data_IF_403108302290
#
_entry.id   IF_403108302290
#
_cell.length_a   1.000
_cell.length_b   1.000
_cell.length_c   1.000
_cell.angle_alpha   90.00
_cell.angle_beta   90.00
_cell.angle_gamma   90.00
#
_symmetry.space_group_name_H-M   'P 1'
#
loop_
_entity.id
_entity.type
_entity.pdbx_description
1 polymer ?
#
# COMPACT_ATOMS: atom_id res chain seq x y z
N UNK A 1 -19.10 -18.23 29.09
CA UNK A 1 -18.30 -18.37 28.47
C UNK A 1 -18.82 -19.09 26.76
N UNK A 2 -19.72 -18.89 25.63
CA UNK A 2 -19.85 -19.86 25.18
C UNK A 2 -18.82 -20.33 24.48
N UNK A 3 -19.17 -21.86 24.11
CA UNK A 3 -18.35 -23.00 23.45
C UNK A 3 -17.94 -22.28 22.17
N UNK A 4 -16.69 -22.01 21.45
CA UNK A 4 -15.93 -21.69 20.61
C UNK A 4 -16.62 -22.43 19.39
N UNK A 5 -17.19 -22.22 18.11
CA UNK A 5 -17.30 -22.91 16.94
C UNK A 5 -16.31 -23.01 16.42
N UNK A 6 -16.37 -25.10 16.26
CA UNK A 6 -15.39 -25.53 15.93
C UNK A 6 -15.62 -25.94 14.24
N UNK A 7 -14.33 -25.69 13.53
CA UNK A 7 -14.60 -26.18 12.30
C UNK A 7 -13.49 -27.07 11.99
N UNK A 8 -13.50 -28.42 10.71
CA UNK A 8 -12.44 -29.07 10.47
C UNK A 8 -12.29 -28.53 9.20
N UNK A 9 -10.90 -28.57 8.43
CA UNK A 9 -10.18 -27.83 7.24
C UNK A 9 -9.47 -28.80 6.67
N UNK A 10 -9.67 -29.42 5.57
CA UNK A 10 -8.50 -30.17 5.00
C UNK A 10 -7.85 -29.48 4.46
N UNK A 11 -6.68 -29.47 4.62
CA UNK A 11 -5.21 -28.74 3.85
C UNK A 11 -4.04 -30.08 2.88
N UNK A 12 -4.10 -29.71 2.05
CA UNK A 12 -3.35 -30.02 0.87
C UNK A 12 -1.60 -30.00 1.66
N UNK A 13 -0.82 -30.61 1.15
CA UNK A 13 0.33 -31.29 2.46
C UNK A 13 1.41 -29.44 2.47
N UNK A 14 1.30 -28.68 0.32
CA UNK A 14 1.46 -27.17 0.93
C UNK A 14 1.18 -26.54 2.08
N UNK A 15 -0.22 -26.36 1.85
CA UNK A 15 -0.87 -25.78 2.99
C UNK A 15 -0.62 -25.93 4.52
N UNK A 16 -0.33 -27.21 5.04
CA UNK A 16 0.05 -28.26 6.05
C UNK A 16 1.38 -27.48 6.15
N UNK A 17 2.41 -27.36 5.62
CA UNK A 17 3.46 -27.14 5.75
C UNK A 17 3.77 -25.65 6.07
N UNK A 18 2.78 -24.72 5.39
CA UNK A 18 3.31 -23.20 5.21
C UNK A 18 2.04 -22.96 6.67
N UNK A 19 1.22 -23.37 6.93
CA UNK A 19 0.97 -23.35 8.53
C UNK A 19 1.69 -23.60 9.79
N UNK A 20 2.29 -24.85 9.52
CA UNK A 20 3.49 -24.80 10.48
C UNK A 20 4.47 -24.04 10.48
N UNK A 21 5.44 -23.84 9.50
CA UNK A 21 6.22 -22.31 9.45
C UNK A 21 6.05 -21.48 9.54
N UNK A 22 4.64 -20.77 9.51
CA UNK A 22 4.26 -19.45 10.29
C UNK A 22 3.91 -19.71 11.52
N UNK A 23 3.18 -20.72 12.02
CA UNK A 23 3.16 -21.05 13.19
C UNK A 23 4.84 -21.41 14.30
N UNK A 24 5.73 -21.67 13.82
CA UNK A 24 7.07 -21.61 14.26
C UNK A 24 7.34 -19.85 14.38
N UNK A 25 7.08 -19.43 12.91
CA UNK A 25 8.21 -18.07 12.51
C UNK A 25 7.41 -17.06 13.93
N UNK A 26 6.18 -16.96 14.38
CA UNK A 26 5.77 -16.25 14.95
C UNK A 26 4.83 -16.28 16.26
N UNK A 27 6.05 -17.68 16.58
CA UNK A 27 5.98 -18.36 17.81
C UNK A 27 3.98 -18.54 18.62
N UNK A 28 3.30 -19.01 17.83
CA UNK A 28 1.77 -18.66 18.22
C UNK A 28 1.74 -20.22 17.61
N UNK A 29 -0.07 -20.95 18.04
CA UNK A 29 -0.66 -21.67 18.03
C UNK A 29 -1.50 -21.48 16.65
N UNK A 30 -1.34 -22.53 15.70
CA UNK A 30 -2.30 -23.21 14.96
C UNK A 30 -3.44 -22.52 14.71
N UNK A 31 -4.39 -22.58 15.47
CA UNK A 31 -5.54 -21.57 15.84
C UNK A 31 -5.47 -20.28 15.99
N UNK A 32 -4.59 -19.72 16.79
CA UNK A 32 -4.21 -18.24 16.57
C UNK A 32 -3.78 -17.58 15.18
N UNK A 33 -3.07 -18.22 14.28
CA UNK A 33 -2.76 -17.98 13.21
C UNK A 33 -3.45 -18.52 12.27
N UNK A 34 -5.01 -19.05 11.84
CA UNK A 34 -6.29 -19.18 11.43
C UNK A 34 -7.24 -18.16 11.39
N UNK A 35 -7.35 -17.74 12.60
CA UNK A 35 -7.72 -17.05 13.39
C UNK A 35 -7.42 -15.65 12.57
N UNK A 36 -6.36 -15.22 13.19
CA UNK A 36 -6.11 -13.54 12.67
C UNK A 36 -5.49 -13.67 10.54
N UNK A 37 -5.23 -14.87 10.16
CA UNK A 37 -5.34 -14.89 8.65
C UNK A 37 -6.96 -14.79 8.01
N UNK A 38 -7.77 -15.44 8.84
CA UNK A 38 -9.45 -14.90 8.40
C UNK A 38 -9.99 -13.24 8.48
N UNK A 39 -9.39 -12.96 9.90
CA UNK A 39 -9.39 -11.91 9.83
C UNK A 39 -8.74 -10.64 8.68
N UNK A 40 -7.42 -10.83 8.85
CA UNK A 40 -7.01 -10.51 7.70
C UNK A 40 -7.59 -10.44 6.17
N UNK A 41 -7.86 -11.61 5.68
CA UNK A 41 -8.64 -11.45 4.89
C UNK A 41 -9.98 -11.14 4.42
N UNK A 42 -10.93 -10.70 5.62
CA UNK A 42 -11.87 -9.97 5.77
C UNK A 42 -11.62 -8.57 5.62
N UNK A 43 -10.47 -7.95 6.42
CA UNK A 43 -10.16 -6.77 6.48
C UNK A 43 -9.66 -6.25 4.96
N UNK A 44 -8.88 -6.92 4.31
CA UNK A 44 -7.91 -7.00 2.82
C UNK A 44 -8.31 -7.60 1.72
N UNK A 45 -10.03 -7.95 2.10
CA UNK A 45 -10.20 -8.36 0.67
C UNK A 45 -9.88 -7.96 -0.74
N UNK A 46 -10.27 -6.06 -0.97
CA UNK A 46 -10.37 -5.59 -1.95
C UNK A 46 -9.00 -5.50 -2.21
N UNK A 47 -7.49 -5.86 -1.53
CA UNK A 47 -6.32 -5.69 -2.00
C UNK A 47 -5.99 -6.95 -2.73
N UNK A 48 -7.00 -8.14 -2.51
CA UNK A 48 -6.67 -9.38 -3.64
C UNK A 48 -7.41 -8.63 -5.06
N UNK A 49 -7.84 -7.83 -5.36
CA UNK A 49 -8.25 -7.48 -6.62
C UNK A 49 -7.20 -7.21 -6.97
N UNK A 50 -7.20 -7.80 -8.47
CA UNK A 50 -5.52 -7.32 -9.09
C UNK A 50 -5.49 -5.93 -9.66
N UNK A 51 -6.41 -4.69 -10.05
CA UNK A 51 -6.54 -3.22 -10.22
C UNK A 51 -6.02 -2.78 -8.94
N UNK A 52 -6.47 -3.21 -7.47
CA UNK A 52 -6.16 -2.18 -6.77
C UNK A 52 -5.10 -2.87 -5.84
N UNK A 53 -4.19 -4.29 -5.95
CA UNK A 53 -3.43 -4.77 -6.00
C UNK A 53 -2.01 -4.19 -6.88
N UNK A 54 -2.16 -3.67 -7.57
CA UNK A 54 -1.56 -3.03 -9.01
C UNK A 54 -1.25 -1.65 -8.26
N UNK A 55 -2.13 -1.11 -8.19
CA UNK A 55 -2.48 0.53 -7.29
C UNK A 55 -1.66 0.67 -5.94
N UNK A 56 -2.10 -0.42 -4.92
CA UNK A 56 -0.73 -0.48 -3.95
C UNK A 56 0.62 -0.37 -3.83
N UNK A 57 0.99 -1.73 -5.31
CA UNK A 57 2.16 -1.62 -5.20
C UNK A 57 2.80 -0.55 -5.97
N UNK A 58 2.03 -0.03 -6.84
CA UNK A 58 3.23 0.99 -7.55
C UNK A 58 3.28 2.41 -6.12
N UNK A 59 1.79 2.78 -5.30
CA UNK A 59 1.92 3.59 -4.53
C UNK A 59 3.04 3.43 -3.50
N UNK A 60 3.29 2.31 -3.31
CA UNK A 60 4.09 1.79 -2.62
C UNK A 60 5.83 2.07 -2.73
N UNK A 61 5.77 1.63 -4.22
CA UNK A 61 7.12 2.09 -4.85
C UNK A 61 7.62 3.32 -5.03
N UNK A 62 6.56 4.29 -5.31
CA UNK A 62 6.38 5.95 -4.98
C UNK A 62 6.98 6.69 -3.91
N UNK A 63 6.45 5.43 -3.14
CA UNK A 63 6.69 5.93 -1.09
C UNK A 63 7.90 6.10 -1.25
N UNK A 64 8.34 4.57 -1.35
CA UNK A 64 9.61 4.11 -0.50
C UNK A 64 10.93 4.68 -1.83
N UNK A 65 10.67 5.15 -2.79
CA UNK A 65 11.84 5.52 -3.77
C UNK A 65 11.57 7.35 -2.71
N UNK A 66 11.00 7.56 -2.29
CA UNK A 66 11.05 8.82 -1.61
C UNK A 66 10.76 10.36 -2.52
N UNK A 67 9.92 9.72 -4.03
CA UNK A 67 9.57 10.90 -5.06
C UNK A 67 8.68 11.43 -4.67
N UNK A 68 7.54 11.27 -4.01
CA UNK A 68 6.55 11.82 -3.28
C UNK A 68 6.03 12.34 -2.20
N UNK A 69 6.65 13.85 -1.64
CA UNK A 69 6.51 14.29 -0.24
C UNK A 69 5.53 14.69 0.13
N UNK A 70 4.11 15.05 -1.17
CA UNK A 70 3.30 15.60 -0.75
C UNK A 70 1.95 14.62 -1.31
N UNK A 71 1.46 14.16 0.07
CA UNK A 71 0.28 13.55 -0.22
C UNK A 71 -1.02 13.93 -0.04
N UNK A 72 -1.44 15.47 0.44
CA UNK A 72 -2.60 15.71 0.64
C UNK A 72 -2.52 17.46 -0.32
N UNK A 73 -3.65 16.89 -0.97
CA UNK A 73 -3.94 17.89 -2.14
C UNK A 73 -4.54 19.26 -1.80
N UNK A 74 -4.64 19.51 -0.51
CA UNK A 74 -4.94 20.76 0.43
C UNK A 74 -3.34 21.73 0.76
N UNK A 75 -2.59 20.71 0.83
CA UNK A 75 -1.08 21.28 1.39
C UNK A 75 -0.74 21.87 -0.46
N UNK A 76 -1.02 20.89 -1.43
CA UNK A 76 -0.68 21.06 -2.78
C UNK A 76 -1.10 22.52 -2.84
N UNK A 77 -2.43 22.43 -2.84
CA UNK A 77 -2.99 23.87 -3.47
C UNK A 77 -2.72 24.91 -2.73
N UNK A 78 -2.27 25.00 -1.54
CA UNK A 78 -1.63 25.92 -0.59
C UNK A 78 -0.52 26.11 -1.22
N UNK A 79 0.90 25.90 -1.59
CA UNK A 79 1.74 25.41 -2.06
C UNK A 79 1.48 26.61 -3.52
N UNK A 80 0.91 26.04 -4.12
CA UNK A 80 0.28 26.50 -5.59
C UNK A 80 0.04 27.82 -5.36
N UNK A 81 -1.50 28.32 -4.87
CA UNK A 81 -2.15 29.71 -4.37
C UNK A 81 -0.23 30.23 -4.00
N UNK A 82 0.56 29.95 -2.94
CA UNK A 82 2.17 30.96 -2.41
C UNK A 82 2.66 31.01 -3.75
N UNK A 83 2.89 30.34 -4.84
CA UNK A 83 3.84 30.31 -5.85
C UNK A 83 3.26 31.57 -6.99
N UNK A 84 1.62 31.23 -7.15
CA UNK A 84 0.97 31.94 -7.89
C UNK A 84 0.84 33.45 -7.48
N UNK A 85 1.44 33.82 -5.88
CA UNK A 85 1.45 35.22 -5.56
C UNK A 85 2.84 35.79 -5.26
N UNK A 86 3.83 34.93 -6.24
CA UNK A 86 5.13 35.46 -5.64
C UNK A 86 5.29 36.44 -6.88
N UNK A 87 6.83 36.74 -7.00
CA UNK A 87 7.04 37.86 -8.21
C UNK A 87 7.38 37.11 -9.39
N UNK A 88 7.96 36.29 -8.97
CA UNK A 88 9.17 34.95 -9.93
C UNK A 88 7.86 33.60 -10.11
N UNK A 89 6.56 34.24 -10.24
CA UNK A 89 5.95 32.95 -10.26
C UNK A 89 5.97 32.62 -12.00
N UNK A 90 6.19 33.30 -13.16
CA UNK A 90 6.81 33.04 -14.18
C UNK A 90 7.77 31.98 -14.53
N UNK A 91 8.90 32.35 -13.78
CA UNK A 91 10.00 31.65 -14.03
C UNK A 91 9.64 30.65 -13.35
N UNK A 92 9.35 29.96 -12.26
CA UNK A 92 8.66 28.98 -11.83
C UNK A 92 8.07 27.98 -12.57
N UNK A 93 7.42 28.24 -13.30
CA UNK A 93 6.69 27.89 -14.00
C UNK A 93 7.15 27.50 -15.52
N UNK A 94 8.25 28.27 -15.66
CA UNK A 94 8.95 28.07 -16.82
C UNK A 94 10.12 26.79 -16.40
N UNK A 95 10.49 26.68 -15.50
CA UNK A 95 11.52 25.75 -15.04
C UNK A 95 10.57 24.33 -14.38
N UNK A 96 9.39 24.59 -14.19
CA UNK A 96 8.34 23.21 -14.19
C UNK A 96 7.84 22.73 -15.28
N UNK A 97 7.60 23.13 -15.97
CA UNK A 97 7.76 22.82 -17.36
C UNK A 97 8.72 22.12 -18.19
N UNK A 98 10.19 22.49 -17.87
CA UNK A 98 11.41 22.33 -18.15
C UNK A 98 11.16 20.38 -17.71
N UNK A 99 11.13 20.83 -16.23
CA UNK A 99 10.95 19.70 -15.50
C UNK A 99 10.08 18.62 -15.34
N UNK A 100 9.30 19.18 -16.05
CA UNK A 100 7.65 17.52 -16.67
C UNK A 100 8.19 16.86 -17.77
N UNK A 101 9.07 18.31 -18.42
CA UNK A 101 9.49 17.28 -20.13
C UNK A 101 10.31 16.26 -20.11
N UNK A 102 11.54 16.56 -19.13
CA UNK A 102 11.98 15.54 -18.28
C UNK A 102 12.09 14.24 -18.12
N UNK A 103 10.60 14.06 -17.26
CA UNK A 103 10.12 12.75 -17.17
C UNK A 103 9.33 12.33 -18.21
N UNK A 104 8.40 13.23 -19.17
CA UNK A 104 8.26 12.40 -20.48
C UNK A 104 8.96 11.15 -21.05
N UNK A 105 10.00 11.56 -21.04
CA UNK A 105 11.71 10.64 -21.69
C UNK A 105 11.86 9.34 -20.92
N UNK A 106 11.57 9.54 -19.56
CA UNK A 106 12.20 8.49 -18.51
C UNK A 106 10.66 7.30 -18.79
N UNK A 107 9.63 7.07 -18.94
CA UNK A 107 8.66 6.51 -19.62
C UNK A 107 8.44 5.24 -20.44
#
# INVERSE_FOLDING_TARGET
MTNPTRITVAFDQTTANLLEKLSQEAELSQSEIVRRALRFYNENIQIVDPVIKKKVHAYMDLLLSGEHVILDVDHLLLFLRFVESSPDAEEFWNEHRIVAQSHEGQL
#
